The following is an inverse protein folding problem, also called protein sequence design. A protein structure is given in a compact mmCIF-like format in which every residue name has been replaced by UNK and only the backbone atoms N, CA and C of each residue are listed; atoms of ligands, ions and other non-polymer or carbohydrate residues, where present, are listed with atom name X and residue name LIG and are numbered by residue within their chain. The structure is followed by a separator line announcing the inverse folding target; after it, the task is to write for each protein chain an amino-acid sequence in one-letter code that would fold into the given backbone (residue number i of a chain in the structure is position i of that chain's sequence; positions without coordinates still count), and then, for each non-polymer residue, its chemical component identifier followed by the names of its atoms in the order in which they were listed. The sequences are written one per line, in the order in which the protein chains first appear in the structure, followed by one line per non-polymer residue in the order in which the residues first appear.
data_IF_044868680347
#
_entry.id   IF_044868680347
#
_cell.length_a   1.000
_cell.length_b   1.000
_cell.length_c   1.000
_cell.angle_alpha   90.00
_cell.angle_beta   90.00
_cell.angle_gamma   90.00
#
_symmetry.space_group_name_H-M   'P 1'
#
loop_
_entity.id
_entity.type
_entity.pdbx_description
1 polymer ?
#
# COMPACT_ATOMS: atom_id res chain seq x y z
N UNK A 1 -12.17 43.05 -65.70
CA UNK A 1 -11.84 44.06 -64.88
C UNK A 1 -11.76 44.04 -63.64
N UNK A 2 -9.96 44.32 -63.34
CA UNK A 2 -9.53 43.81 -61.82
C UNK A 2 -9.09 44.63 -61.25
N UNK A 3 -9.95 44.44 -59.71
CA UNK A 3 -10.10 45.54 -58.59
C UNK A 3 -8.60 45.57 -57.94
N UNK A 4 -7.90 46.57 -57.76
CA UNK A 4 -6.32 46.32 -57.06
C UNK A 4 -6.59 46.15 -55.27
N UNK A 5 -5.93 44.97 -55.54
CA UNK A 5 -5.42 44.69 -53.73
C UNK A 5 -4.60 45.15 -53.13
N UNK A 6 -4.40 46.52 -53.69
CA UNK A 6 -3.10 47.09 -52.63
C UNK A 6 -3.47 48.14 -51.37
N UNK A 7 -4.42 48.01 -51.07
CA UNK A 7 -4.82 49.10 -50.20
C UNK A 7 -5.59 47.92 -48.92
N UNK A 8 -5.20 46.60 -48.81
CA UNK A 8 -5.67 45.98 -47.90
C UNK A 8 -4.98 45.49 -46.83
N UNK A 9 -3.58 45.62 -47.39
CA UNK A 9 -2.74 45.19 -46.62
C UNK A 9 -2.32 46.39 -45.31
N UNK A 10 -2.77 47.33 -44.94
CA UNK A 10 -1.86 48.08 -43.71
C UNK A 10 -2.71 48.22 -43.05
N UNK A 11 -4.56 47.81 -43.27
CA UNK A 11 -4.97 47.61 -42.03
C UNK A 11 -5.09 45.87 -41.36
N UNK A 12 -4.55 45.35 -41.76
CA UNK A 12 -4.33 43.56 -41.18
C UNK A 12 -2.70 43.87 -40.31
N UNK A 13 -2.07 44.79 -40.17
CA UNK A 13 -1.17 44.84 -39.77
C UNK A 13 -0.89 45.58 -37.99
N UNK A 14 -2.33 46.19 -37.60
CA UNK A 14 -2.52 46.83 -36.93
C UNK A 14 -3.58 45.93 -35.52
N UNK A 15 -3.62 44.80 -36.15
CA UNK A 15 -4.60 43.76 -34.77
C UNK A 15 -4.09 42.90 -34.19
N UNK A 16 -3.10 42.71 -34.52
CA UNK A 16 -1.93 41.62 -34.11
C UNK A 16 -1.02 41.99 -33.03
N UNK A 17 -1.42 42.84 -32.37
CA UNK A 17 -0.54 43.16 -31.34
C UNK A 17 -1.46 43.59 -30.02
N UNK A 18 -2.65 42.85 -29.54
CA UNK A 18 -3.05 42.91 -28.26
C UNK A 18 -3.91 41.50 -27.07
N UNK A 19 -3.37 40.63 -28.23
CA UNK A 19 -3.84 39.42 -27.05
C UNK A 19 -3.05 38.60 -26.20
N UNK A 20 -1.79 38.90 -25.90
CA UNK A 20 -0.50 38.28 -25.61
C UNK A 20 -1.13 38.16 -23.73
N UNK A 21 -2.42 37.43 -23.64
CA UNK A 21 -2.89 36.82 -22.69
C UNK A 21 -1.44 36.00 -21.78
N UNK A 22 -0.97 36.17 -20.85
CA UNK A 22 -0.05 35.73 -19.88
C UNK A 22 -0.85 34.00 -19.54
N UNK A 23 -0.89 33.02 -20.25
CA UNK A 23 -1.11 32.24 -19.33
C UNK A 23 -0.57 31.88 -18.37
N UNK A 24 -0.74 31.81 -17.33
CA UNK A 24 -0.44 31.15 -16.38
C UNK A 24 -1.26 29.93 -15.81
N UNK A 25 -0.18 29.18 -16.01
CA UNK A 25 -0.66 27.56 -15.76
C UNK A 25 -0.71 27.41 -14.07
N UNK A 26 -1.07 27.50 -13.66
CA UNK A 26 -1.78 27.14 -12.27
C UNK A 26 -1.98 25.84 -12.29
N UNK A 27 -0.65 25.27 -12.10
CA UNK A 27 -0.44 23.88 -11.60
C UNK A 27 -1.23 24.20 -10.02
N UNK A 28 -2.42 23.71 -9.84
CA UNK A 28 -3.57 23.91 -8.30
C UNK A 28 -2.87 22.23 -8.62
N UNK A 29 -1.84 21.91 -8.24
CA UNK A 29 -1.48 20.00 -8.05
C UNK A 29 -2.89 19.69 -6.63
N UNK A 30 -4.21 19.43 -7.60
CA UNK A 30 -4.96 18.98 -6.63
C UNK A 30 -4.06 17.30 -6.28
N UNK A 31 -3.74 17.70 -5.62
CA UNK A 31 -3.85 16.27 -4.24
C UNK A 31 -4.53 15.37 -4.56
N UNK A 32 -4.79 14.44 -4.83
CA UNK A 32 -6.05 13.35 -4.87
C UNK A 32 -6.12 13.29 -3.48
N UNK A 33 -6.97 13.81 -2.94
CA UNK A 33 -7.35 13.39 -1.47
C UNK A 33 -7.87 12.12 -1.17
N UNK A 34 -6.90 10.89 -1.20
CA UNK A 34 -7.24 9.97 -1.19
C UNK A 34 -7.98 9.91 -0.12
N UNK A 35 -9.54 9.79 -0.59
CA UNK A 35 -10.61 9.73 0.67
C UNK A 35 -10.70 8.22 1.08
N UNK A 36 -9.75 8.23 2.18
CA UNK A 36 -9.81 7.31 3.11
C UNK A 36 -11.34 6.85 3.33
N UNK A 37 -11.76 5.50 2.68
CA UNK A 37 -13.43 5.18 2.95
C UNK A 37 -12.99 4.75 4.32
N UNK A 38 -13.66 5.75 4.72
CA UNK A 38 -14.17 5.04 6.33
C UNK A 38 -15.27 4.00 6.16
N UNK A 39 -14.80 2.78 6.33
CA UNK A 39 -15.56 1.61 6.60
C UNK A 39 -16.86 1.72 7.18
N UNK A 40 -17.71 1.40 7.25
CA UNK A 40 -19.08 1.71 7.41
C UNK A 40 -19.44 0.83 8.35
N UNK A 41 -18.60 0.00 8.98
CA UNK A 41 -18.28 -1.40 10.01
C UNK A 41 -16.52 -1.49 10.39
N UNK A 42 -17.10 -2.12 11.65
CA UNK A 42 -14.86 -2.33 11.94
C UNK A 42 -14.89 -3.87 11.31
N UNK A 43 -13.45 -4.00 10.85
CA UNK A 43 -12.95 -5.06 10.22
C UNK A 43 -13.02 -5.86 11.80
N UNK A 44 -13.43 -6.63 11.37
CA UNK A 44 -13.80 -8.00 12.27
C UNK A 44 -12.58 -8.95 11.77
N UNK A 45 -11.24 -9.26 12.36
CA UNK A 45 -10.71 -10.27 11.86
C UNK A 45 -10.50 -11.37 13.57
N UNK A 46 -11.51 -12.36 13.61
CA UNK A 46 -11.52 -13.18 14.99
C UNK A 46 -11.20 -14.85 13.71
N UNK A 47 -11.75 -15.67 15.00
CA UNK A 47 -10.85 -17.05 14.80
C UNK A 47 -11.78 -17.82 13.80
N UNK A 48 -13.08 -17.12 13.48
CA UNK A 48 -14.20 -17.60 12.06
C UNK A 48 -13.25 -17.49 10.54
N UNK A 49 -11.89 -16.45 10.69
CA UNK A 49 -11.18 -16.12 9.80
C UNK A 49 -10.76 -17.24 8.86
N UNK A 50 -10.64 -18.43 10.01
CA UNK A 50 -9.86 -19.99 9.73
C UNK A 50 -10.95 -20.85 8.53
N UNK A 51 -11.93 -20.47 8.70
CA UNK A 51 -13.21 -21.11 8.13
C UNK A 51 -13.06 -20.83 6.43
N UNK A 52 -12.77 -19.15 6.02
CA UNK A 52 -12.71 -18.70 4.98
C UNK A 52 -11.58 -19.19 4.82
N UNK A 53 -9.92 -19.26 5.39
CA UNK A 53 -9.07 -19.62 4.44
C UNK A 53 -9.05 -21.28 4.16
N UNK A 54 -9.56 -22.15 5.04
CA UNK A 54 -9.81 -23.45 4.58
C UNK A 54 -10.88 -24.11 3.74
N UNK A 55 -11.87 -23.26 3.42
CA UNK A 55 -12.97 -23.21 2.21
C UNK A 55 -12.44 -22.11 1.47
N UNK A 56 -10.93 -21.53 1.06
CA UNK A 56 -10.72 -21.36 -0.26
C UNK A 56 -11.70 -20.06 -0.05
N UNK A 57 -12.28 -19.29 0.25
CA UNK A 57 -13.42 -18.08 0.21
C UNK A 57 -12.32 -16.87 0.18
N UNK A 58 -11.17 -16.89 0.80
CA UNK A 58 -10.06 -15.26 0.60
C UNK A 58 -10.01 -15.25 -0.77
N UNK A 59 -9.98 -14.31 -1.52
CA UNK A 59 -9.59 -14.25 -3.24
C UNK A 59 -8.17 -14.11 -3.02
N UNK A 60 -7.41 -14.75 -4.00
CA UNK A 60 -6.22 -14.60 -3.90
C UNK A 60 -5.94 -13.08 -4.06
N UNK A 61 -6.37 -12.48 -4.92
CA UNK A 61 -5.49 -11.08 -5.62
C UNK A 61 -5.81 -10.09 -3.67
N UNK A 62 -6.57 -10.65 -3.13
CA UNK A 62 -6.56 -10.07 -1.14
C UNK A 62 -5.21 -10.32 -0.88
N UNK A 63 -5.05 -11.52 -1.40
CA UNK A 63 -3.41 -11.86 -0.35
C UNK A 63 -2.88 -11.31 -0.94
N UNK A 64 -2.52 -11.32 -2.41
CA UNK A 64 -1.40 -10.60 -2.98
C UNK A 64 -1.55 -8.87 -2.82
N UNK A 65 -2.07 -8.70 -2.65
CA UNK A 65 -2.62 -7.42 -2.19
C UNK A 65 -2.24 -6.76 -0.48
N UNK A 66 -2.20 -8.34 -0.18
CA UNK A 66 -1.53 -7.77 1.24
C UNK A 66 0.03 -8.12 1.12
N UNK A 67 0.62 -8.76 0.27
CA UNK A 67 1.84 -9.34 -0.07
C UNK A 67 2.53 -7.96 -0.27
N UNK A 68 1.81 -7.27 -0.86
CA UNK A 68 2.30 -5.87 -1.44
C UNK A 68 2.28 -4.40 -0.83
N UNK A 69 1.28 -4.37 0.22
CA UNK A 69 0.80 -3.22 0.93
C UNK A 69 1.06 -3.19 2.34
N UNK A 70 1.14 -4.88 3.02
CA UNK A 70 1.19 -4.84 4.44
C UNK A 70 2.99 -5.05 5.14
N UNK A 71 2.99 -4.21 5.44
CA UNK A 71 4.36 -4.69 6.45
C UNK A 71 3.92 -4.88 7.44
N UNK A 72 4.90 -5.77 8.74
CA UNK A 72 4.72 -6.53 9.41
C UNK A 72 5.55 -6.32 10.47
N UNK A 73 5.68 -5.37 11.99
CA UNK A 73 6.44 -5.44 12.86
C UNK A 73 5.91 -6.49 13.29
N UNK A 74 6.68 -7.97 14.17
CA UNK A 74 5.99 -8.79 14.60
C UNK A 74 7.11 -8.88 16.23
N UNK A 75 6.33 -8.60 16.62
CA UNK A 75 6.94 -8.39 18.24
C UNK A 75 6.63 -9.32 19.21
N UNK A 76 7.63 -10.55 20.16
CA UNK A 76 6.97 -11.39 20.78
C UNK A 76 6.56 -11.17 22.37
N UNK A 77 5.50 -12.09 22.92
CA UNK A 77 5.87 -12.59 24.18
C UNK A 77 6.49 -13.78 24.43
N UNK A 78 6.50 -13.80 25.76
CA UNK A 78 6.81 -15.66 25.67
C UNK A 78 6.33 -16.86 25.40
N UNK A 79 6.66 -17.66 24.18
CA UNK A 79 5.91 -18.24 23.36
C UNK A 79 5.15 -17.74 21.76
N UNK A 80 5.63 -16.16 21.83
CA UNK A 80 5.42 -15.29 20.69
C UNK A 80 5.40 -16.13 19.18
N UNK A 81 6.25 -17.03 19.25
CA UNK A 81 6.73 -18.11 17.42
C UNK A 81 5.24 -18.76 17.40
N UNK A 82 4.20 -18.58 18.09
CA UNK A 82 3.37 -19.97 17.26
C UNK A 82 2.71 -19.32 16.31
N UNK A 83 2.68 -18.04 15.91
CA UNK A 83 2.10 -17.41 14.68
C UNK A 83 2.45 -17.34 13.31
N UNK A 84 4.15 -17.59 13.59
CA UNK A 84 5.62 -17.66 12.33
C UNK A 84 4.85 -18.87 12.06
N UNK A 85 5.24 -20.11 13.52
CA UNK A 85 5.14 -21.52 13.56
C UNK A 85 3.90 -21.89 12.46
N UNK A 86 2.66 -21.35 12.61
CA UNK A 86 1.04 -21.55 11.81
C UNK A 86 1.48 -21.35 10.76
N UNK A 87 2.22 -20.22 10.09
CA UNK A 87 2.03 -19.58 9.19
C UNK A 87 3.06 -20.37 8.03
N UNK A 88 4.46 -21.15 8.93
CA UNK A 88 5.24 -21.72 7.59
C UNK A 88 4.15 -23.29 7.05
N UNK A 89 3.60 -23.62 8.46
CA UNK A 89 2.31 -24.82 8.13
C UNK A 89 1.09 -24.58 6.94
N UNK A 90 0.89 -23.01 7.07
CA UNK A 90 -0.23 -22.68 6.28
C UNK A 90 0.26 -23.12 4.74
N UNK A 91 1.63 -22.43 4.16
CA UNK A 91 1.76 -22.04 2.85
C UNK A 91 2.08 -23.56 2.32
N UNK A 92 2.55 -24.94 3.18
CA UNK A 92 2.45 -26.23 2.86
C UNK A 92 1.34 -26.98 2.68
N UNK A 93 0.70 -26.26 3.37
CA UNK A 93 -1.14 -26.85 3.40
C UNK A 93 -1.76 -26.37 2.48
N UNK A 94 -1.52 -25.31 2.27
CA UNK A 94 -2.78 -24.97 0.92
C UNK A 94 -2.19 -25.49 -0.39
N UNK A 95 -0.28 -25.36 -0.83
CA UNK A 95 -0.18 -26.05 -2.01
C UNK A 95 -0.24 -27.32 -1.99
N UNK A 96 -0.74 -28.10 -0.66
CA UNK A 96 -1.18 -29.77 -1.02
C UNK A 96 -2.71 -29.72 -1.14
N UNK A 97 -3.54 -28.42 -1.25
CA UNK A 97 -4.80 -28.38 -1.37
C UNK A 97 -4.75 -27.98 -3.05
N UNK A 98 -3.90 -27.97 -3.97
CA UNK A 98 -3.89 -27.56 -4.76
C UNK A 98 -4.13 -25.94 -4.89
N UNK A 99 -3.63 -25.37 -3.67
CA UNK A 99 -3.79 -23.38 -3.89
C UNK A 99 -2.47 -23.30 -4.72
N UNK A 100 -2.26 -21.81 -4.89
CA UNK A 100 -1.44 -21.39 -5.71
C UNK A 100 0.07 -21.46 -5.07
N UNK A 101 0.91 -21.82 -5.45
CA UNK A 101 2.23 -22.01 -5.19
C UNK A 101 2.99 -20.63 -4.28
N UNK A 102 3.69 -21.27 -3.57
CA UNK A 102 3.98 -19.40 -2.90
C UNK A 102 3.07 -18.49 -2.42
N UNK A 103 2.34 -18.31 -3.11
CA UNK A 103 0.54 -17.44 -2.39
C UNK A 103 1.13 -17.06 -0.97
N UNK A 104 1.28 -18.03 0.25
CA UNK A 104 1.18 -17.51 1.68
C UNK A 104 2.66 -17.44 2.05
N UNK A 105 3.21 -17.44 1.21
CA UNK A 105 4.83 -17.59 1.35
C UNK A 105 5.33 -16.11 2.15
N UNK A 106 6.33 -15.97 3.13
CA UNK A 106 6.52 -15.07 3.88
C UNK A 106 7.58 -14.89 4.32
N UNK A 107 8.67 -13.81 4.29
CA UNK A 107 9.93 -13.53 4.86
C UNK A 107 10.30 -12.02 5.45
N UNK A 108 11.55 -12.05 6.02
CA UNK A 108 11.41 -10.65 6.58
C UNK A 108 12.07 -9.61 4.80
N UNK A 109 11.46 -8.76 4.91
CA UNK A 109 11.86 -7.66 3.79
C UNK A 109 11.02 -8.22 2.44
N UNK A 110 10.26 -9.03 2.57
CA UNK A 110 9.24 -8.96 1.63
C UNK A 110 9.81 -9.88 0.05
N UNK A 111 11.03 -10.66 0.16
CA UNK A 111 12.09 -10.28 -0.99
C UNK A 111 10.91 -11.27 -1.54
N UNK A 112 11.55 -11.93 -2.96
CA UNK A 112 10.36 -12.91 -3.90
C UNK A 112 8.83 -12.52 -3.96
N UNK A 113 8.84 -11.64 -3.42
CA UNK A 113 7.20 -11.34 -3.53
C UNK A 113 6.41 -12.24 -2.53
N UNK A 114 6.97 -12.25 -1.17
CA UNK A 114 6.66 -13.06 -0.04
C UNK A 114 5.57 -11.73 0.66
N UNK A 115 5.19 -12.31 1.88
CA UNK A 115 4.73 -11.20 2.73
C UNK A 115 5.85 -10.72 3.82
N UNK A 116 5.76 -9.42 4.04
CA UNK A 116 6.46 -8.47 4.64
C UNK A 116 6.11 -8.81 6.11
N UNK A 117 6.93 -9.71 6.95
CA UNK A 117 7.08 -10.21 8.44
C UNK A 117 8.51 -9.94 9.28
N UNK A 118 8.60 -9.08 9.98
CA UNK A 118 10.17 -8.54 10.52
C UNK A 118 9.28 -9.46 12.01
N UNK A 119 9.74 -10.54 11.92
CA UNK A 119 9.47 -11.64 12.79
C UNK A 119 11.65 -10.80 13.90
N UNK A 120 10.37 -11.05 15.09
CA UNK A 120 11.56 -9.93 16.84
C UNK A 120 12.34 -8.51 15.95
N UNK A 121 11.28 -8.23 15.19
CA UNK A 121 11.62 -6.91 14.64
C UNK A 121 12.40 -5.98 16.06
N UNK A 122 12.02 -6.10 17.33
CA UNK A 122 12.21 -6.41 18.76
C UNK A 122 12.95 -6.80 19.27
N UNK A 123 13.92 -6.87 20.26
CA UNK A 123 14.30 -7.67 21.27
C UNK A 123 13.31 -7.54 22.72
N UNK A 124 13.27 -8.72 23.28
CA UNK A 124 12.46 -8.80 24.56
C UNK A 124 10.95 -9.00 24.55
N UNK A 125 10.25 -8.96 25.68
CA UNK A 125 9.06 -9.79 25.43
C UNK A 125 8.07 -8.23 25.19
N UNK A 126 7.20 -8.34 24.78
CA UNK A 126 6.39 -6.87 24.57
C UNK A 126 5.73 -6.82 25.94
N UNK A 127 5.48 -8.07 26.73
CA UNK A 127 4.84 -7.66 28.38
C UNK A 127 5.76 -6.38 29.26
N UNK A 128 7.34 -6.48 28.80
CA UNK A 128 8.15 -5.36 29.41
C UNK A 128 8.64 -4.24 28.48
N UNK A 129 8.97 -3.00 29.46
CA UNK A 129 9.29 -2.95 30.80
C UNK A 129 7.76 -2.76 31.40
N UNK A 130 6.52 -2.56 30.47
CA UNK A 130 5.33 -1.93 31.01
C UNK A 130 3.96 -2.77 30.29
N UNK A 131 4.33 -3.37 29.81
CA UNK A 131 2.84 -3.48 28.36
C UNK A 131 2.51 -1.98 27.85
N UNK A 132 3.39 -1.35 27.83
CA UNK A 132 2.44 -0.27 27.17
C UNK A 132 3.97 0.22 25.50
N UNK A 133 4.95 0.26 26.16
CA UNK A 133 6.25 0.89 25.30
C UNK A 133 6.20 -0.21 24.43
N UNK A 134 5.95 -1.33 24.24
CA UNK A 134 5.85 -1.62 22.51
C UNK A 134 5.08 -1.28 21.48
N UNK A 135 3.98 -0.62 21.80
CA UNK A 135 3.32 0.30 20.91
C UNK A 135 4.03 1.16 20.80
N UNK A 136 4.99 2.04 21.04
CA UNK A 136 5.58 3.20 20.62
C UNK A 136 6.63 2.70 20.10
N UNK A 137 7.41 1.50 20.34
CA UNK A 137 8.56 1.06 19.72
C UNK A 137 8.56 0.54 17.82
N UNK A 138 6.81 -0.22 18.05
CA UNK A 138 6.21 -0.55 16.64
C UNK A 138 6.07 0.83 15.78
N UNK A 139 5.40 1.61 16.53
CA UNK A 139 5.14 2.82 15.39
C UNK A 139 6.48 3.79 14.82
N UNK A 140 7.24 4.05 15.73
CA UNK A 140 8.84 4.51 15.24
C UNK A 140 9.63 3.16 14.20
N UNK A 141 9.57 2.18 14.48
CA UNK A 141 9.99 0.97 13.64
C UNK A 141 9.33 1.27 12.25
N UNK A 142 7.90 1.30 12.36
CA UNK A 142 7.30 1.40 10.66
C UNK A 142 6.86 2.91 10.42
N UNK A 143 7.31 3.82 11.28
CA UNK A 143 7.82 5.35 10.61
C UNK A 143 9.18 4.96 9.64
N UNK A 144 9.82 4.67 9.79
CA UNK A 144 11.11 4.94 8.59
C UNK A 144 10.78 3.81 7.51
N UNK A 145 11.39 4.20 6.35
CA UNK A 145 11.12 4.01 5.01
C UNK A 145 11.68 3.30 4.71
N UNK A 146 12.86 2.67 5.37
CA UNK A 146 13.47 1.49 5.51
C UNK A 146 12.87 -0.29 5.92
N UNK A 147 12.02 0.10 6.71
CA UNK A 147 11.20 -0.69 7.35
C UNK A 147 9.82 -1.25 6.73
N UNK A 148 9.79 -0.04 5.25
CA UNK A 148 8.21 -0.23 4.35
C UNK A 148 8.83 -0.69 3.07
N UNK A 149 9.70 -1.71 2.83
CA UNK A 149 10.09 -2.23 1.73
C UNK A 149 9.61 -2.98 0.37
#
# INVERSE_FOLDING_TARGET
MKLNKLKIGLIFTLIFLSTLSIFSVQSTGQMDQLTVKALSAPIIADHNVVNYVRLDLIPDENITHAKNELHIAYGHTSHGSQITTGMAGLSAFKESKNGTEGLYDWNEGGTDGALDIDDYFQSGDLGNPDRTTWATRTRTYLALPENSD
#
